data_IF_813079441860
#
_entry.id   IF_813079441860
#
_cell.length_a   1.000
_cell.length_b   1.000
_cell.length_c   1.000
_cell.angle_alpha   90.00
_cell.angle_beta   90.00
_cell.angle_gamma   90.00
#
_symmetry.space_group_name_H-M   'P 1'
#
loop_
_entity.id
_entity.type
_entity.pdbx_description
1 polymer ?
#
# COMPACT_ATOMS: atom_id res chain seq x y z
N UNK A 1 -7.70 18.39 -16.36
CA UNK A 1 -7.20 17.87 -16.62
C UNK A 1 -6.69 17.27 -15.64
N UNK A 2 -5.92 17.82 -15.13
CA UNK A 2 -5.23 18.04 -13.68
C UNK A 2 -5.90 17.19 -12.30
N UNK A 3 -6.83 18.11 -12.96
CA UNK A 3 -7.72 17.81 -10.98
C UNK A 3 -8.63 15.88 -11.31
N UNK A 4 -9.18 15.68 -12.65
CA UNK A 4 -9.29 14.36 -12.98
C UNK A 4 -8.31 13.31 -13.16
N UNK A 5 -7.29 13.60 -13.09
CA UNK A 5 -5.98 12.92 -13.14
C UNK A 5 -5.50 12.70 -11.44
N UNK A 6 -5.52 13.79 -10.33
CA UNK A 6 -5.32 13.61 -9.44
C UNK A 6 -6.54 12.54 -8.79
N UNK A 7 -7.83 13.15 -8.65
CA UNK A 7 -8.80 12.67 -8.41
C UNK A 7 -8.62 10.57 -8.61
N UNK A 8 -8.06 10.24 -9.62
CA UNK A 8 -8.15 8.70 -10.45
C UNK A 8 -7.02 8.24 -9.33
N UNK A 9 -5.99 8.90 -9.15
CA UNK A 9 -5.12 8.45 -8.14
C UNK A 9 -5.20 8.56 -6.81
N UNK A 10 -6.08 9.23 -6.22
CA UNK A 10 -6.81 8.86 -4.56
C UNK A 10 -7.53 7.62 -4.59
N UNK A 11 -8.59 7.35 -5.62
CA UNK A 11 -9.12 6.57 -6.12
C UNK A 11 -8.32 4.91 -5.90
N UNK A 12 -6.74 5.31 -7.09
CA UNK A 12 -6.27 4.14 -7.14
C UNK A 12 -5.57 3.41 -5.31
N UNK A 13 -5.28 4.47 -4.59
CA UNK A 13 -4.82 3.94 -3.47
C UNK A 13 -5.25 2.61 -2.58
N UNK A 14 -6.80 2.49 -2.12
CA UNK A 14 -7.30 1.31 -1.88
C UNK A 14 -7.52 -0.06 -2.38
N UNK A 15 -7.38 0.59 -3.83
CA UNK A 15 -7.54 -0.84 -5.04
C UNK A 15 -5.82 -1.60 -4.91
N UNK A 16 -4.57 -0.48 -4.78
CA UNK A 16 -3.57 -0.91 -4.92
C UNK A 16 -3.18 -1.85 -3.73
N UNK A 17 -3.66 -1.09 -2.57
CA UNK A 17 -3.45 -1.43 -1.30
C UNK A 17 -3.95 -2.74 -0.37
N UNK A 18 -5.44 -2.60 -1.30
CA UNK A 18 -6.25 -3.88 -1.72
C UNK A 18 -5.66 -5.26 -2.09
N UNK A 19 -5.31 -5.13 -3.18
CA UNK A 19 -4.43 -6.01 -4.36
C UNK A 19 -2.91 -6.42 -3.91
N UNK A 20 -2.53 -5.70 -3.38
CA UNK A 20 -1.20 -5.53 -2.71
C UNK A 20 -0.89 -7.03 -1.46
N UNK A 21 -2.25 -6.80 -0.52
CA UNK A 21 -2.42 -7.90 0.56
C UNK A 21 -2.75 -9.37 -0.12
N UNK A 22 -3.57 -9.14 -0.79
CA UNK A 22 -4.18 -10.15 -1.52
C UNK A 22 -3.35 -11.14 -1.73
N UNK A 23 -2.41 -10.44 -2.69
CA UNK A 23 -1.17 -11.08 -2.79
C UNK A 23 -0.16 -11.41 -1.43
N UNK A 24 0.20 -10.61 -0.47
CA UNK A 24 0.79 -11.42 0.35
C UNK A 24 0.13 -12.47 1.21
N UNK A 25 -1.41 -12.33 1.48
CA UNK A 25 -1.96 -13.61 1.94
C UNK A 25 -1.80 -14.58 1.38
N UNK A 26 -1.73 -14.42 0.01
CA UNK A 26 -1.65 -15.53 -1.28
C UNK A 26 0.04 -16.10 -1.00
N UNK A 27 0.96 -15.87 -0.74
CA UNK A 27 2.40 -15.99 -0.66
C UNK A 27 2.33 -16.35 1.28
N UNK A 28 2.04 -15.82 1.91
CA UNK A 28 1.65 -16.54 3.35
C UNK A 28 1.22 -17.78 3.30
N UNK A 29 0.32 -18.25 2.52
CA UNK A 29 -0.58 -19.64 2.52
C UNK A 29 0.15 -20.40 1.50
N UNK A 30 0.76 -20.32 0.97
CA UNK A 30 1.88 -21.33 -0.20
C UNK A 30 2.98 -21.07 0.74
N UNK A 31 3.75 -20.25 1.17
CA UNK A 31 4.62 -20.16 2.38
C UNK A 31 4.62 -21.10 4.09
N UNK A 32 3.42 -21.35 4.29
CA UNK A 32 2.65 -22.13 4.84
C UNK A 32 2.46 -23.64 5.15
N UNK A 33 1.83 -23.56 3.73
CA UNK A 33 1.85 -25.24 3.38
C UNK A 33 3.35 -25.65 2.67
N UNK A 34 4.36 -24.94 2.88
CA UNK A 34 5.80 -25.60 2.34
C UNK A 34 6.47 -25.25 3.91
N UNK A 35 5.82 -25.24 4.97
CA UNK A 35 6.53 -25.33 6.18
C UNK A 35 7.45 -24.21 6.49
N UNK A 36 7.80 -23.12 5.86
CA UNK A 36 8.56 -22.16 5.62
C UNK A 36 8.28 -20.80 6.52
N UNK A 37 8.05 -20.85 7.95
CA UNK A 37 7.22 -20.05 9.02
C UNK A 37 8.11 -18.48 8.82
N UNK A 38 9.11 -18.43 8.46
CA UNK A 38 9.84 -16.96 8.16
C UNK A 38 9.30 -16.22 6.94
N UNK A 39 9.26 -16.88 6.45
CA UNK A 39 8.55 -16.53 5.07
C UNK A 39 6.59 -15.85 5.53
N UNK A 40 6.15 -16.38 5.63
CA UNK A 40 4.92 -16.36 6.52
C UNK A 40 5.18 -15.03 7.47
N UNK A 41 5.82 -15.16 8.52
CA UNK A 41 6.16 -13.93 9.72
C UNK A 41 6.33 -12.19 8.77
N UNK A 42 6.81 -12.95 7.55
CA UNK A 42 7.11 -11.34 6.61
C UNK A 42 6.30 -11.23 6.01
N UNK A 43 5.46 -12.02 5.52
CA UNK A 43 4.30 -11.80 4.32
C UNK A 43 3.26 -11.39 5.54
N UNK A 44 3.17 -11.61 6.90
CA UNK A 44 1.98 -11.20 7.46
C UNK A 44 2.52 -9.67 7.98
N UNK A 45 4.10 -9.49 8.46
CA UNK A 45 4.74 -8.07 9.14
C UNK A 45 4.34 -7.04 7.72
N UNK A 46 4.18 -7.39 6.76
CA UNK A 46 3.62 -6.83 5.49
C UNK A 46 2.48 -6.04 5.09
N UNK A 47 1.76 -7.07 5.58
CA UNK A 47 -0.13 -6.91 5.78
C UNK A 47 -0.19 -5.68 6.95
N UNK A 48 0.63 -5.88 7.64
CA UNK A 48 0.63 -4.50 9.01
C UNK A 48 1.00 -3.41 8.02
N UNK A 49 2.30 -3.52 7.49
CA UNK A 49 2.81 -2.13 7.37
C UNK A 49 1.80 -1.46 6.26
N UNK A 50 1.30 -2.51 5.39
CA UNK A 50 0.34 -1.71 4.42
C UNK A 50 -1.07 -0.99 5.22
N UNK A 51 -1.68 -1.65 6.27
CA UNK A 51 -2.66 -1.37 6.73
C UNK A 51 -2.12 0.09 7.46
N UNK A 52 -0.91 0.05 8.11
CA UNK A 52 -0.42 1.16 8.98
C UNK A 52 -0.07 1.84 7.93
N UNK A 53 -0.37 2.07 6.60
CA UNK A 53 0.36 3.23 5.59
C UNK A 53 -1.04 3.66 5.13
N UNK A 54 -2.23 2.44 4.82
CA UNK A 54 -3.73 2.57 4.57
C UNK A 54 -4.28 3.63 5.89
N UNK A 55 -3.85 3.38 6.95
CA UNK A 55 -4.81 4.46 8.06
C UNK A 55 -3.95 5.31 8.19
N UNK A 56 -2.40 5.35 7.87
CA UNK A 56 -2.12 7.32 7.95
C UNK A 56 -2.59 7.85 6.65
N UNK A 57 -2.49 7.36 5.43
CA UNK A 57 -3.69 7.74 4.59
C UNK A 57 -4.91 8.66 4.92
N UNK A 58 -5.53 7.71 5.55
CA UNK A 58 -7.23 7.72 5.97
C UNK A 58 -6.93 9.27 6.89
N UNK A 59 -5.81 9.42 7.77
CA UNK A 59 -5.67 10.11 8.88
C UNK A 59 -5.68 11.40 8.35
N UNK A 60 -4.67 11.59 7.04
CA UNK A 60 -4.26 12.86 6.02
C UNK A 60 -5.35 13.41 5.49
N UNK A 61 -5.93 12.72 4.52
CA UNK A 61 -6.78 12.54 3.72
C UNK A 61 -8.47 13.59 4.44
N UNK A 62 -8.38 12.93 5.73
CA UNK A 62 -9.44 13.07 6.33
C UNK A 62 -9.48 14.60 6.99
N UNK A 63 -7.92 14.81 7.77
CA UNK A 63 -7.79 16.10 8.42
C UNK A 63 -7.65 17.40 7.21
N UNK A 64 -7.06 17.03 5.95
CA UNK A 64 -6.96 17.77 4.82
C UNK A 64 -8.31 18.23 4.39
N UNK A 65 -9.19 17.49 4.27
CA UNK A 65 -10.58 17.45 3.94
C UNK A 65 -11.03 18.24 4.65
N UNK A 66 -11.18 18.16 5.84
CA UNK A 66 -12.05 19.16 7.44
C UNK A 66 -11.29 20.42 7.55
N UNK A 67 -10.32 20.46 6.89
CA UNK A 67 -9.12 21.67 7.28
C UNK A 67 -9.84 22.97 6.09
N UNK A 68 -10.48 23.82 6.89
CA UNK A 68 -11.41 24.46 5.74
C UNK A 68 -10.86 25.78 5.52
N UNK A 69 -9.52 26.44 5.56
CA UNK A 69 -8.28 27.30 5.01
C UNK A 69 -7.39 27.11 4.40
N UNK A 70 -6.48 27.82 3.56
CA UNK A 70 -5.40 27.47 3.27
C UNK A 70 -5.99 26.22 2.28
N UNK A 71 -6.62 25.77 1.28
CA UNK A 71 -6.57 24.81 0.10
C UNK A 71 -5.78 25.44 -1.19
N UNK A 72 -4.78 25.28 -1.23
CA UNK A 72 -4.38 25.67 -2.38
C UNK A 72 -4.00 24.40 -3.90
N UNK A 73 -3.45 24.29 -4.95
CA UNK A 73 -3.75 23.53 -5.77
C UNK A 73 -1.94 22.66 -5.41
N UNK A 74 -1.08 23.61 -4.53
CA UNK A 74 0.03 23.42 -4.16
C UNK A 74 0.09 22.26 -2.92
N UNK A 75 -0.98 22.45 -2.14
CA UNK A 75 -0.97 22.10 -0.92
C UNK A 75 -2.01 20.51 -1.05
N UNK A 76 -2.64 20.78 -2.30
CA UNK A 76 -3.34 19.45 -2.40
C UNK A 76 -2.21 18.03 -2.88
N UNK A 77 -1.40 18.69 -4.09
CA UNK A 77 -0.50 18.15 -4.14
C UNK A 77 0.46 17.65 -3.21
N UNK A 78 1.30 18.01 -2.16
CA UNK A 78 2.01 17.52 -1.06
C UNK A 78 1.13 16.60 -0.84
N UNK A 79 0.04 16.80 -0.01
CA UNK A 79 -0.87 15.95 0.51
C UNK A 79 -0.65 14.51 -0.19
N UNK A 80 -1.41 14.84 -1.32
CA UNK A 80 -1.07 13.59 -2.73
C UNK A 80 -0.01 12.91 -2.54
N UNK A 81 1.09 13.26 -2.34
CA UNK A 81 2.24 12.61 -2.51
C UNK A 81 2.76 12.30 -1.34
N UNK A 82 2.57 12.78 -0.23
CA UNK A 82 2.61 12.28 0.69
C UNK A 82 2.01 11.24 0.92
N UNK A 83 0.78 11.10 0.62
CA UNK A 83 -0.15 9.55 0.49
C UNK A 83 0.22 8.40 -0.37
N UNK A 84 0.57 9.38 -1.37
CA UNK A 84 0.87 7.95 -2.77
C UNK A 84 2.09 7.34 -2.57
N UNK A 85 3.23 8.02 -2.13
CA UNK A 85 4.50 7.84 -2.40
C UNK A 85 4.70 6.69 -1.43
N UNK A 86 3.94 6.10 0.31
CA UNK A 86 4.38 5.62 0.87
C UNK A 86 3.44 4.41 1.01
N UNK A 87 1.86 4.65 -0.02
CA UNK A 87 1.33 3.13 -0.25
C UNK A 87 2.21 2.25 -1.71
N UNK A 88 2.71 3.50 -2.45
CA UNK A 88 2.72 2.39 -3.35
C UNK A 88 4.33 1.86 -3.32
N UNK A 89 5.11 2.19 -2.60
CA UNK A 89 6.54 2.30 -2.30
C UNK A 89 6.31 0.97 -1.57
N UNK A 90 5.38 0.85 -0.21
CA UNK A 90 5.04 -0.11 0.10
C UNK A 90 4.37 -1.66 -0.74
N UNK A 91 3.17 -1.16 -1.33
CA UNK A 91 2.90 -2.19 -2.27
C UNK A 91 4.13 -2.57 -3.35
N UNK A 92 4.97 -1.87 -3.75
CA UNK A 92 5.84 -2.71 -4.79
C UNK A 92 7.07 -3.00 -3.83
N UNK A 93 7.52 -2.58 -2.84
CA UNK A 93 8.39 -3.34 -1.46
C UNK A 93 7.86 -4.64 -1.61
N UNK A 94 6.19 -4.80 -1.20
CA UNK A 94 5.94 -6.20 -1.09
C UNK A 94 5.95 -7.19 -2.23
N UNK A 95 5.52 -6.54 -3.44
CA UNK A 95 5.74 -7.07 -4.93
C UNK A 95 6.60 -7.57 -5.01
N UNK A 96 8.15 -6.49 -5.24
CA UNK A 96 9.45 -7.89 -5.10
C UNK A 96 9.77 -8.89 -4.05
N UNK A 97 8.98 -8.74 -2.93
CA UNK A 97 9.34 -9.79 -1.46
C UNK A 97 8.74 -10.74 -1.56
N UNK A 98 7.80 -10.91 -2.24
CA UNK A 98 6.90 -11.93 -2.65
C UNK A 98 7.64 -12.80 -4.00
N UNK A 99 7.54 -12.21 -4.64
CA UNK A 99 8.60 -12.53 -5.98
C UNK A 99 9.89 -13.19 -5.60
N UNK A 100 10.29 -12.70 -4.87
CA UNK A 100 11.64 -13.76 -4.49
C UNK A 100 11.49 -14.76 -3.53
N UNK A 101 10.49 -14.87 -2.86
CA UNK A 101 10.01 -15.61 -2.14
C UNK A 101 8.86 -16.66 -2.17
N UNK A 102 8.51 -16.90 -3.50
CA UNK A 102 8.04 -17.29 -4.24
C UNK A 102 9.11 -18.61 -5.07
N UNK A 103 10.40 -17.78 -5.78
CA UNK A 103 11.19 -18.72 -6.14
C UNK A 103 11.83 -19.85 -5.91
N UNK A 104 11.96 -19.86 -4.82
CA UNK A 104 12.24 -21.34 -4.35
C UNK A 104 11.77 -22.28 -3.60
N UNK A 105 10.38 -21.56 -3.96
CA UNK A 105 9.25 -22.89 -3.78
C UNK A 105 8.75 -23.37 -4.68
N UNK A 106 8.99 -22.99 -6.22
CA UNK A 106 8.44 -23.68 -7.44
C UNK A 106 9.96 -23.99 -8.20
N UNK A 107 11.15 -23.77 -7.29
CA UNK A 107 12.06 -24.84 -8.02
C UNK A 107 12.56 -26.04 -7.26
#
# INVERSE_FOLDING_TARGET
MLQNFLFLLIVSLPVVGFISMCRSFLCAYRSYKASKVIQVIICAAFVFIMLAVLAFDLVVLFGYGVAHTGKNSTNDFIVLMVTVIPTYAAAYGLWLICRYMEKPVFN
#
